data_IF_396953823308
#
_entry.id   IF_396953823308
#
_cell.length_a   1.000
_cell.length_b   1.000
_cell.length_c   1.000
_cell.angle_alpha   90.00
_cell.angle_beta   90.00
_cell.angle_gamma   90.00
#
_symmetry.space_group_name_H-M   'P 1'
#
loop_
_entity.id
_entity.type
_entity.pdbx_description
1 polymer ?
#
# COMPACT_ATOMS: atom_id res chain seq x y z
N UNK A 1 29.01 37.42 -14.52
CA UNK A 1 29.12 37.07 -15.93
C UNK A 1 29.28 35.83 -15.85
N UNK A 2 28.79 35.21 -16.42
CA UNK A 2 27.75 34.48 -17.60
C UNK A 2 26.13 34.43 -16.73
N UNK A 3 25.30 34.56 -17.64
CA UNK A 3 23.74 34.13 -17.85
C UNK A 3 23.90 33.49 -18.92
N UNK A 4 22.89 32.55 -18.66
CA UNK A 4 22.50 31.31 -19.16
C UNK A 4 20.60 30.97 -18.89
N UNK A 5 20.05 31.31 -19.55
CA UNK A 5 18.38 31.55 -19.05
C UNK A 5 18.06 29.79 -20.04
N UNK A 6 17.24 28.55 -19.36
CA UNK A 6 16.68 27.89 -20.12
C UNK A 6 15.52 27.70 -19.33
N UNK A 7 14.50 28.34 -19.67
CA UNK A 7 12.86 28.27 -19.29
C UNK A 7 12.88 26.59 -18.92
N UNK A 8 11.77 26.10 -18.30
CA UNK A 8 11.48 24.79 -18.09
C UNK A 8 10.33 24.98 -17.25
N UNK A 9 8.99 25.19 -18.29
CA UNK A 9 7.83 24.76 -17.03
C UNK A 9 7.51 23.66 -16.48
N UNK A 10 7.51 23.37 -15.56
CA UNK A 10 6.77 21.54 -14.95
C UNK A 10 6.77 21.96 -13.95
N UNK A 11 5.54 21.33 -13.17
CA UNK A 11 5.09 20.88 -12.01
C UNK A 11 5.02 21.49 -10.93
N UNK A 12 3.57 22.72 -11.03
CA UNK A 12 2.86 22.64 -9.40
C UNK A 12 2.97 22.05 -8.81
N UNK A 13 3.58 21.58 -7.80
CA UNK A 13 3.95 20.16 -6.82
C UNK A 13 2.60 20.31 -5.88
N UNK A 14 1.48 20.34 -6.24
CA UNK A 14 0.40 19.60 -5.90
C UNK A 14 0.67 18.20 -4.79
N UNK A 15 1.48 18.07 -3.85
CA UNK A 15 1.21 17.27 -2.71
C UNK A 15 -0.05 17.48 -1.99
N UNK A 16 -0.79 16.39 -2.05
CA UNK A 16 -2.24 16.34 -0.99
C UNK A 16 -1.89 16.68 0.14
N UNK A 17 -2.13 17.88 0.76
CA UNK A 17 -1.84 18.37 2.35
C UNK A 17 -2.66 17.16 2.75
N UNK A 18 -1.87 16.43 3.81
CA UNK A 18 -2.63 16.20 4.76
C UNK A 18 -3.59 16.99 6.04
N UNK A 19 -4.95 16.28 5.55
CA UNK A 19 -5.96 17.13 6.71
C UNK A 19 -6.61 16.17 7.01
N UNK A 20 -6.41 15.88 8.36
CA UNK A 20 -6.92 15.35 9.14
C UNK A 20 -8.48 16.48 9.20
N UNK A 21 -9.56 16.32 8.69
CA UNK A 21 -10.65 16.59 8.57
C UNK A 21 -11.37 16.49 7.07
N UNK A 22 -11.72 15.15 7.37
CA UNK A 22 -12.82 14.61 5.74
C UNK A 22 -13.79 15.67 5.61
N UNK A 23 -14.16 16.76 5.90
CA UNK A 23 -15.50 16.84 5.00
C UNK A 23 -15.20 16.67 3.64
N UNK A 24 -16.04 15.33 3.45
CA UNK A 24 -16.06 14.12 2.32
C UNK A 24 -16.51 15.18 1.23
N UNK A 25 -15.80 15.92 0.59
CA UNK A 25 -15.88 16.52 -0.86
C UNK A 25 -16.71 15.80 -1.76
N UNK A 26 -17.39 15.88 -1.79
CA UNK A 26 -18.19 14.65 -3.03
C UNK A 26 -18.01 15.19 -4.47
N UNK A 27 -17.44 17.03 -4.21
CA UNK A 27 -17.04 17.24 -5.65
C UNK A 27 -15.60 16.87 -6.15
N UNK A 28 -14.32 16.62 -5.07
CA UNK A 28 -13.13 16.41 -4.98
C UNK A 28 -13.27 14.99 -5.29
N UNK A 29 -14.32 14.25 -4.88
CA UNK A 29 -13.98 13.01 -5.12
C UNK A 29 -14.44 12.44 -6.27
N UNK A 30 -15.16 13.17 -6.71
CA UNK A 30 -16.38 12.89 -8.06
C UNK A 30 -15.50 13.92 -9.35
N UNK A 31 -14.43 15.00 -8.86
CA UNK A 31 -13.19 14.97 -9.99
C UNK A 31 -12.24 14.03 -9.93
N UNK A 32 -12.25 13.41 -8.83
CA UNK A 32 -10.85 12.19 -9.37
C UNK A 32 -11.58 10.91 -9.53
N UNK A 33 -12.79 10.51 -9.69
CA UNK A 33 -13.61 9.19 -10.23
C UNK A 33 -14.57 9.84 -10.65
N UNK A 34 -14.48 10.19 -12.30
CA UNK A 34 -16.16 10.71 -12.63
C UNK A 34 -16.83 9.41 -13.27
N UNK A 35 -16.14 8.44 -13.27
CA UNK A 35 -16.43 7.08 -13.95
C UNK A 35 -17.83 6.31 -12.61
N UNK A 36 -17.30 6.63 -11.51
CA UNK A 36 -18.69 6.13 -10.45
C UNK A 36 -19.67 6.65 -10.75
N UNK A 37 -19.97 7.81 -11.82
CA UNK A 37 -21.67 7.94 -11.94
C UNK A 37 -21.90 7.26 -13.05
N UNK A 38 -21.08 6.71 -13.80
CA UNK A 38 -21.22 5.58 -14.57
C UNK A 38 -22.12 4.26 -14.22
N UNK A 39 -21.78 3.87 -12.84
CA UNK A 39 -22.32 2.23 -12.36
C UNK A 39 -23.83 2.73 -11.63
N UNK A 40 -24.27 1.68 -11.42
CA UNK A 40 -25.54 1.37 -10.96
C UNK A 40 -25.25 1.19 -9.18
N UNK A 41 -25.88 2.23 -8.50
CA UNK A 41 -26.01 2.21 -7.13
C UNK A 41 -26.33 0.74 -6.38
N UNK A 42 -27.30 0.51 -6.71
CA UNK A 42 -27.66 -0.96 -6.54
C UNK A 42 -26.82 -1.76 -6.53
N UNK A 43 -26.75 -2.26 -8.00
CA UNK A 43 -26.11 -3.47 -8.73
C UNK A 43 -24.22 -3.55 -8.16
N UNK A 44 -23.82 -2.60 -8.32
CA UNK A 44 -22.37 -1.79 -8.27
C UNK A 44 -21.85 -1.72 -7.13
N UNK A 45 -22.38 -0.47 -6.48
CA UNK A 45 -21.76 0.45 -5.35
C UNK A 45 -22.21 -0.43 -4.19
N UNK A 46 -23.44 -0.60 -3.85
CA UNK A 46 -23.73 -1.07 -2.71
C UNK A 46 -22.75 -2.68 -2.25
N UNK A 47 -22.83 -3.28 -2.98
CA UNK A 47 -22.53 -4.85 -3.04
C UNK A 47 -20.84 -4.42 -2.83
N UNK A 48 -19.53 -3.63 -2.84
CA UNK A 48 -18.80 -3.39 -2.80
C UNK A 48 -18.30 -2.60 -1.20
N UNK A 49 -19.31 -1.99 -0.33
CA UNK A 49 -19.38 -1.94 0.85
C UNK A 49 -19.51 -2.85 1.72
N UNK A 50 -20.66 -3.72 1.04
CA UNK A 50 -21.13 -5.17 1.97
C UNK A 50 -20.23 -5.70 1.92
N UNK A 51 -19.13 -5.72 0.97
CA UNK A 51 -17.84 -6.74 0.72
C UNK A 51 -16.97 -6.63 1.72
N UNK A 52 -17.00 -5.00 2.12
CA UNK A 52 -16.07 -5.14 2.74
C UNK A 52 -16.10 -5.24 4.12
N UNK A 53 -17.42 -4.61 4.35
CA UNK A 53 -18.21 -5.65 5.60
C UNK A 53 -17.98 -6.64 6.03
N UNK A 54 -18.03 -7.54 5.25
CA UNK A 54 -18.57 -8.87 4.96
C UNK A 54 -16.94 -9.52 5.60
N UNK A 55 -15.96 -8.82 5.26
CA UNK A 55 -14.53 -9.26 5.64
C UNK A 55 -13.90 -8.29 6.88
N UNK A 56 -15.30 -7.81 7.67
CA UNK A 56 -14.76 -7.11 9.10
C UNK A 56 -14.10 -6.11 8.89
N UNK A 57 -14.00 -5.45 8.50
CA UNK A 57 -14.44 -3.74 8.21
C UNK A 57 -15.51 -3.70 9.09
N UNK A 58 -15.40 -2.24 10.33
CA UNK A 58 -16.49 -1.73 10.52
C UNK A 58 -17.10 -0.40 8.96
N UNK A 59 -18.18 -0.32 8.98
CA UNK A 59 -18.71 0.60 7.85
C UNK A 59 -18.00 1.71 7.61
N UNK A 60 -17.90 2.48 8.77
CA UNK A 60 -17.02 3.98 9.11
C UNK A 60 -15.53 4.01 8.29
N UNK A 61 -14.95 2.27 9.10
CA UNK A 61 -13.65 2.45 7.82
C UNK A 61 -13.57 1.77 6.34
N UNK A 62 -15.01 0.95 6.00
CA UNK A 62 -14.78 0.30 4.83
C UNK A 62 -15.15 2.11 3.93
N UNK A 63 -16.05 2.53 4.75
CA UNK A 63 -16.18 4.19 3.68
C UNK A 63 -15.30 4.55 3.81
N UNK A 64 -14.11 5.05 4.48
CA UNK A 64 -13.08 5.53 4.49
C UNK A 64 -11.75 4.80 3.12
N UNK A 65 -12.15 3.84 3.46
CA UNK A 65 -11.09 3.25 2.12
C UNK A 65 -11.50 3.70 0.76
N UNK A 66 -13.16 3.17 0.46
CA UNK A 66 -13.33 3.52 -1.22
C UNK A 66 -13.37 4.79 -0.96
N UNK A 67 -13.52 6.14 -0.05
CA UNK A 67 -13.55 7.47 -0.46
C UNK A 67 -11.75 7.51 -0.16
N UNK A 68 -10.91 7.01 -0.06
CA UNK A 68 -9.56 6.97 -0.51
C UNK A 68 -8.75 7.05 -1.95
N UNK A 69 -9.38 5.52 -2.01
CA UNK A 69 -8.92 4.91 -3.48
C UNK A 69 -9.80 4.74 -4.06
N UNK A 70 -10.54 5.69 -5.25
CA UNK A 70 -11.16 5.86 -5.84
C UNK A 70 -11.84 4.61 -6.79
N UNK A 71 -10.33 3.93 -7.10
CA UNK A 71 -10.43 2.77 -8.17
C UNK A 71 -11.03 2.12 -7.93
N UNK A 72 -11.15 1.21 -6.40
CA UNK A 72 -11.77 0.14 -5.48
C UNK A 72 -13.55 0.49 -6.37
N UNK A 73 -14.06 1.16 -6.21
CA UNK A 73 -15.12 1.40 -6.28
C UNK A 73 -15.05 1.42 -8.50
N UNK A 74 -14.63 1.15 -8.92
CA UNK A 74 -14.91 0.66 -10.68
C UNK A 74 -13.79 -0.05 -11.29
N UNK A 75 -12.85 -0.61 -10.28
CA UNK A 75 -12.18 -1.73 -10.53
C UNK A 75 -12.77 -2.98 -9.97
N UNK A 76 -12.45 -4.17 -9.81
CA UNK A 76 -12.13 -5.71 -9.30
C UNK A 76 -11.42 -5.65 -7.76
N UNK A 77 -12.24 -5.28 -6.43
CA UNK A 77 -12.37 -4.72 -5.50
C UNK A 77 -12.11 -6.46 -4.90
N UNK A 78 -12.85 -7.16 -5.06
CA UNK A 78 -12.97 -8.64 -4.40
C UNK A 78 -11.21 -9.13 -4.23
N UNK A 79 -10.84 -9.77 -5.77
CA UNK A 79 -9.47 -10.04 -5.53
C UNK A 79 -8.16 -9.00 -5.49
N UNK A 80 -8.65 -7.69 -5.44
CA UNK A 80 -7.48 -6.95 -4.69
C UNK A 80 -7.40 -6.88 -3.66
N UNK A 81 -8.19 -7.00 -2.99
CA UNK A 81 -8.73 -7.30 -1.39
C UNK A 81 -8.10 -8.53 -0.92
N UNK A 82 -8.74 -9.27 -1.24
CA UNK A 82 -7.90 -11.03 -0.87
C UNK A 82 -6.31 -10.61 -1.58
N UNK A 83 -5.73 -10.60 -2.36
CA UNK A 83 -4.77 -10.62 -2.45
C UNK A 83 -3.54 -9.79 -1.43
N UNK A 84 -4.45 -8.89 -0.97
CA UNK A 84 -4.05 -7.82 0.57
C UNK A 84 -3.31 -8.44 1.19
N UNK A 85 -5.00 -9.31 1.66
CA UNK A 85 -4.71 -9.85 3.34
C UNK A 85 -4.53 -10.62 3.11
N UNK A 86 -4.01 -11.76 1.67
CA UNK A 86 -3.25 -13.13 2.06
C UNK A 86 -2.00 -12.31 1.99
N UNK A 87 -1.60 -11.27 1.28
CA UNK A 87 -0.01 -10.50 1.40
C UNK A 87 0.20 -10.61 2.82
N UNK A 88 -0.68 -9.64 3.79
CA UNK A 88 -0.68 -9.79 5.23
C UNK A 88 -0.50 -10.74 6.12
N UNK A 89 -0.93 -11.68 5.86
CA UNK A 89 -1.30 -13.28 6.55
C UNK A 89 -0.20 -13.60 6.28
N UNK A 90 -0.28 -14.26 5.07
CA UNK A 90 0.35 -15.36 4.44
C UNK A 90 2.37 -15.25 4.56
N UNK A 91 2.35 -13.69 4.10
CA UNK A 91 3.82 -13.53 3.71
C UNK A 91 4.13 -12.25 5.17
N UNK A 92 3.38 -11.87 5.51
CA UNK A 92 3.87 -11.02 7.09
C UNK A 92 3.55 -11.62 8.24
N UNK A 93 3.08 -12.90 8.09
CA UNK A 93 2.68 -13.66 9.83
C UNK A 93 1.26 -13.23 10.69
N UNK A 94 1.04 -12.14 9.92
CA UNK A 94 -0.08 -10.88 11.03
C UNK A 94 -1.27 -12.18 10.95
N UNK A 95 -2.12 -12.29 12.21
CA UNK A 95 -3.18 -12.36 12.25
C UNK A 95 -4.66 -11.96 10.70
N UNK A 96 -5.70 -12.45 11.12
CA UNK A 96 -6.81 -11.90 10.49
C UNK A 96 -7.10 -10.13 10.81
N UNK A 97 -7.30 -10.32 12.04
CA UNK A 97 -7.59 -8.76 12.78
C UNK A 97 -6.50 -7.62 12.48
N UNK A 98 -5.26 -8.27 12.85
CA UNK A 98 -4.33 -7.65 12.54
C UNK A 98 -3.92 -7.07 11.50
N UNK A 99 -4.22 -8.00 10.05
CA UNK A 99 -4.68 -7.64 8.57
C UNK A 99 -5.27 -6.41 8.40
N UNK A 100 -6.57 -6.71 9.06
CA UNK A 100 -7.51 -5.37 8.70
C UNK A 100 -6.90 -4.46 9.87
N UNK A 101 -6.19 -4.28 10.95
CA UNK A 101 -5.96 -3.65 11.77
C UNK A 101 -5.16 -2.58 10.76
N UNK A 102 -4.31 -3.17 10.09
CA UNK A 102 -2.91 -2.38 9.00
C UNK A 102 -3.63 -1.92 7.71
N UNK A 103 -4.88 -2.46 7.26
CA UNK A 103 -5.58 -1.99 6.18
C UNK A 103 -6.69 -0.63 6.80
N UNK A 104 -7.19 -0.56 7.62
CA UNK A 104 -7.79 0.58 8.38
C UNK A 104 -7.06 1.78 8.91
N UNK A 105 -5.45 0.77 9.14
CA UNK A 105 -4.86 2.37 9.32
C UNK A 105 -3.88 3.01 8.27
N UNK A 106 -3.44 2.10 7.27
CA UNK A 106 -3.08 2.44 5.94
C UNK A 106 -3.92 2.00 4.78
N UNK A 107 -4.55 2.82 4.06
CA UNK A 107 -5.36 2.89 2.97
C UNK A 107 -4.58 2.68 1.86
N UNK A 108 -3.89 3.60 1.59
CA UNK A 108 -2.69 3.49 0.82
C UNK A 108 -2.32 2.35 0.09
N UNK A 109 -2.16 1.06 0.85
CA UNK A 109 -1.81 -0.13 0.50
C UNK A 109 -2.62 -1.18 -0.39
N UNK A 110 -3.73 -0.66 -0.49
CA UNK A 110 -4.52 -1.28 -1.67
C UNK A 110 -3.94 -0.55 -3.26
N UNK A 111 -3.42 0.62 -3.30
CA UNK A 111 -3.31 0.93 -4.59
C UNK A 111 -1.61 -0.01 -5.17
N UNK A 112 -1.08 -0.45 -4.19
CA UNK A 112 0.64 -1.19 -4.66
C UNK A 112 0.14 -2.31 -4.77
N UNK A 113 0.58 -3.07 -6.12
CA UNK A 113 0.73 -4.39 -6.32
C UNK A 113 1.66 -5.07 -5.54
N UNK A 114 1.45 -6.37 -5.25
CA UNK A 114 1.78 -7.51 -3.88
C UNK A 114 3.09 -7.78 -4.29
N UNK A 115 3.79 -7.57 -5.85
CA UNK A 115 4.85 -8.18 -5.86
C UNK A 115 6.12 -6.80 -5.29
N UNK A 116 5.20 -5.28 -5.53
CA UNK A 116 6.02 -4.56 -4.76
C UNK A 116 6.04 -4.29 -3.01
N UNK A 117 4.82 -5.11 -2.72
CA UNK A 117 4.84 -5.01 -1.66
C UNK A 117 5.53 -5.83 -0.72
N UNK A 118 6.13 -7.16 -1.33
CA UNK A 118 6.64 -8.27 -1.21
C UNK A 118 8.44 -8.09 -1.10
N UNK A 119 8.68 -6.96 -1.92
CA UNK A 119 10.26 -6.69 -2.22
C UNK A 119 10.16 -5.42 -1.20
N UNK A 120 9.34 -5.05 -0.56
CA UNK A 120 9.86 -4.13 1.03
C UNK A 120 9.35 -4.77 2.19
N UNK A 121 8.98 -5.68 1.94
CA UNK A 121 9.08 -7.00 3.20
C UNK A 121 10.02 -7.36 3.10
N UNK A 122 10.73 -8.28 1.87
CA UNK A 122 12.27 -8.43 1.96
C UNK A 122 13.62 -7.78 2.72
N UNK A 123 12.97 -6.48 2.17
CA UNK A 123 13.86 -5.33 2.81
C UNK A 123 13.96 -5.43 3.95
N UNK A 124 12.44 -5.29 4.62
CA UNK A 124 12.41 -5.50 6.35
C UNK A 124 12.90 -6.45 6.80
N UNK A 125 12.60 -8.00 6.67
CA UNK A 125 13.19 -9.14 7.11
C UNK A 125 14.56 -9.21 7.33
N UNK A 126 14.51 -8.95 5.65
CA UNK A 126 16.44 -9.90 5.49
C UNK A 126 17.24 -8.57 5.68
N UNK A 127 17.42 -7.78 5.46
CA UNK A 127 17.98 -6.27 5.83
C UNK A 127 17.94 -5.45 7.01
N UNK A 128 16.87 -4.75 7.32
CA UNK A 128 16.84 -4.31 8.54
C UNK A 128 16.42 -5.25 9.69
N UNK A 129 16.28 -6.71 9.59
CA UNK A 129 16.28 -7.58 11.19
C UNK A 129 14.39 -7.23 11.42
N UNK A 130 14.10 -7.26 11.02
CA UNK A 130 12.20 -6.61 11.39
C UNK A 130 11.43 -7.40 11.29
N UNK A 131 10.41 -7.73 11.79
CA UNK A 131 9.47 -8.96 12.37
C UNK A 131 7.95 -8.43 11.61
N UNK A 132 6.83 -8.91 12.12
CA UNK A 132 5.69 -8.56 11.81
C UNK A 132 5.08 -7.28 12.85
N UNK A 133 5.92 -7.20 14.14
CA UNK A 133 5.74 -6.02 14.46
C UNK A 133 5.63 -4.64 14.37
N UNK A 134 7.11 -4.32 13.63
CA UNK A 134 7.27 -3.70 12.69
C UNK A 134 6.46 -2.44 11.75
N UNK A 135 5.33 -3.77 11.26
CA UNK A 135 4.51 -3.39 10.23
C UNK A 135 3.03 -3.13 11.08
N UNK A 136 2.77 -3.45 12.19
CA UNK A 136 1.91 -3.33 12.81
C UNK A 136 1.97 -1.70 13.48
N UNK A 137 3.02 -1.69 14.46
CA UNK A 137 3.75 -0.18 14.40
C UNK A 137 3.85 0.98 13.47
N UNK A 138 3.85 0.49 12.38
CA UNK A 138 4.66 1.38 11.25
C UNK A 138 4.03 1.01 9.59
N UNK A 139 2.65 0.71 9.84
CA UNK A 139 2.25 0.08 8.12
C UNK A 139 2.86 0.88 7.06
N UNK A 140 3.16 2.38 6.95
CA UNK A 140 3.32 3.23 6.26
C UNK A 140 4.57 2.75 5.52
N UNK A 141 5.43 2.44 6.57
CA UNK A 141 6.83 1.19 5.53
C UNK A 141 6.24 0.52 4.36
N UNK A 142 5.25 -0.21 4.01
CA UNK A 142 4.83 -0.66 2.67
C UNK A 142 4.32 0.19 1.62
N UNK A 143 4.16 1.48 2.25
CA UNK A 143 3.83 2.51 1.01
C UNK A 143 5.00 3.62 0.60
N UNK A 144 6.00 3.56 1.23
CA UNK A 144 7.16 4.05 0.79
C UNK A 144 8.02 3.39 -0.16
N UNK A 145 8.19 4.39 -1.09
CA UNK A 145 9.49 3.92 -2.62
C UNK A 145 10.52 3.65 -1.63
N UNK A 146 11.00 2.03 -1.94
CA UNK A 146 12.12 1.35 -1.78
C UNK A 146 13.69 1.53 -2.22
N UNK A 147 13.60 2.59 -3.15
CA UNK A 147 14.81 2.84 -4.00
C UNK A 147 15.11 4.20 -3.94
N UNK A 148 14.24 5.03 -3.54
CA UNK A 148 14.07 6.09 -3.44
C UNK A 148 14.10 7.17 -1.95
N UNK A 149 13.76 6.36 -0.91
CA UNK A 149 12.90 6.71 0.26
C UNK A 149 13.57 5.65 1.10
N UNK A 150 13.56 4.20 0.97
CA UNK A 150 13.79 3.55 2.37
C UNK A 150 15.37 3.09 1.99
N UNK A 151 16.05 2.74 1.04
CA UNK A 151 16.99 2.27 0.75
C UNK A 151 18.33 3.32 0.72
N UNK A 152 18.14 4.47 0.34
CA UNK A 152 19.02 5.38 0.47
C UNK A 152 18.72 5.98 1.91
N UNK A 153 18.10 5.73 2.86
CA UNK A 153 17.88 6.13 4.26
C UNK A 153 18.59 5.46 4.84
N UNK A 154 18.23 4.38 4.73
CA UNK A 154 19.01 3.07 5.43
C UNK A 154 20.14 2.95 5.31
N UNK A 155 20.89 3.11 4.15
CA UNK A 155 21.96 3.14 3.79
C UNK A 155 23.28 4.47 4.83
N UNK A 156 22.68 5.36 4.78
CA UNK A 156 23.04 6.42 5.41
C UNK A 156 22.78 6.45 6.51
N UNK A 157 22.13 6.13 7.21
CA UNK A 157 22.04 5.99 9.16
C UNK A 157 22.90 4.54 8.89
N UNK A 158 23.12 3.42 8.47
CA UNK A 158 24.24 2.32 8.91
C UNK A 158 25.35 3.31 8.37
N UNK A 159 25.40 3.14 7.24
CA UNK A 159 27.11 3.67 6.73
C UNK A 159 27.42 5.29 7.28
N UNK A 160 27.05 6.18 7.75
CA UNK A 160 27.33 7.75 8.01
C UNK A 160 26.92 8.15 9.86
N UNK A 161 26.07 7.26 9.99
CA UNK A 161 25.81 7.63 11.42
C UNK A 161 26.68 6.56 12.61
N UNK A 162 26.47 5.35 11.61
CA UNK A 162 27.10 4.58 12.12
C UNK A 162 25.72 3.44 13.24
N UNK A 163 24.56 3.33 13.24
CA UNK A 163 23.76 3.07 13.63
C UNK A 163 23.97 1.17 13.19
N UNK A 164 23.89 0.60 14.13
CA UNK A 164 24.63 -1.11 13.75
C UNK A 164 23.03 -1.75 13.90
N UNK A 165 22.58 -3.10 13.53
CA UNK A 165 21.59 -3.59 13.89
C UNK A 165 21.83 -4.73 14.68
N UNK A 166 21.38 -4.96 16.20
CA UNK A 166 21.36 -6.08 17.20
C UNK A 166 21.12 -7.10 16.23
N UNK A 167 22.48 -7.75 16.96
CA UNK A 167 22.32 -9.38 16.46
C UNK A 167 20.56 -9.99 16.67
N UNK A 168 19.76 -9.98 16.09
CA UNK A 168 18.50 -10.64 16.65
C UNK A 168 18.78 -11.87 15.71
N UNK A 169 18.58 -13.17 16.65
CA UNK A 169 18.28 -14.34 16.14
C UNK A 169 17.73 -15.18 15.47
N UNK A 170 16.79 -14.70 14.45
CA UNK A 170 16.00 -14.85 13.88
C UNK A 170 16.12 -15.61 12.28
N UNK A 171 16.18 -16.91 12.35
CA UNK A 171 16.74 -17.80 11.33
C UNK A 171 14.89 -17.74 10.10
N UNK A 172 14.75 -16.59 9.58
CA UNK A 172 13.99 -16.55 8.35
C UNK A 172 14.19 -17.19 7.25
N UNK A 173 13.93 -18.23 6.05
CA UNK A 173 14.01 -18.61 4.86
C UNK A 173 14.38 -17.11 4.36
N UNK A 174 14.82 -17.33 2.74
CA UNK A 174 14.67 -16.13 1.73
C UNK A 174 13.63 -15.80 0.82
N UNK A 175 13.14 -15.19 1.52
CA UNK A 175 11.64 -14.57 0.71
C UNK A 175 11.43 -14.22 -0.56
N UNK A 176 12.14 -15.28 -1.76
CA UNK A 176 12.98 -15.68 -2.98
C UNK A 176 11.51 -17.18 -3.30
N UNK A 177 10.93 -17.03 -3.46
CA UNK A 177 9.91 -18.23 -4.84
C UNK A 177 8.40 -17.74 -5.66
N UNK A 178 9.14 -17.51 -6.64
CA UNK A 178 7.56 -16.80 -7.25
C UNK A 178 8.21 -16.77 -8.61
N UNK A 179 8.66 -17.70 -9.75
CA UNK A 179 9.36 -17.47 -10.74
C UNK A 179 8.35 -18.09 -11.59
N UNK A 180 7.42 -17.49 -12.43
CA UNK A 180 6.58 -17.92 -13.48
C UNK A 180 7.12 -18.96 -13.66
N UNK A 181 5.09 -19.89 -12.89
CA UNK A 181 5.14 -21.18 -14.05
C UNK A 181 4.01 -20.97 -14.78
N UNK A 182 4.19 -20.52 -15.74
CA UNK A 182 2.94 -20.37 -17.22
C UNK A 182 3.36 -20.35 -18.28
N UNK A 183 4.11 -21.35 -19.01
CA UNK A 183 4.53 -22.12 -20.21
C UNK A 183 4.27 -23.62 -19.97
N UNK A 184 3.32 -24.05 -20.60
CA UNK A 184 3.48 -25.49 -20.90
C UNK A 184 1.91 -26.12 -20.89
N UNK A 185 1.14 -25.69 -21.88
CA UNK A 185 -0.54 -26.24 -22.28
C UNK A 185 -0.59 -25.58 -23.71
N UNK A 186 0.37 -26.34 -25.01
CA UNK A 186 -0.39 -26.26 -26.47
C UNK A 186 0.85 -27.34 -27.01
N UNK A 187 0.63 -28.30 -27.21
CA UNK A 187 0.98 -29.20 -28.09
C UNK A 187 -0.10 -30.63 -27.75
#
# INVERSE_FOLDING_TARGET
MWLGACGGVFAAASGPRRGTDLQRNVRDFLCRCPEVLTRDAASDLAPRLELLCGVGLEVGAARKLLFHDASLLTGDLEPTLQLRLHFLTSDCDLSPDQALQVLRSCPDLMSFKVANLRRKWCFLKERMSGGNEQVLEYPQFLTKNLLLQIGPRFAYATERLGLHLSSGSGRSGPCAEGTHALQAASR
#
